data_IF_102757954989
#
_entry.id   IF_102757954989
#
_cell.length_a   1.000
_cell.length_b   1.000
_cell.length_c   1.000
_cell.angle_alpha   90.00
_cell.angle_beta   90.00
_cell.angle_gamma   90.00
#
_symmetry.space_group_name_H-M   'P 1'
#
loop_
_entity.id
_entity.type
_entity.pdbx_description
1 polymer ?
#
# COMPACT_ATOMS: atom_id res chain seq x y z
N UNK A 1 1.72 -22.48 53.36
CA UNK A 1 2.46 -21.54 52.97
C UNK A 1 3.03 -21.66 51.29
N UNK A 2 3.08 -21.01 50.96
CA UNK A 2 3.68 -20.49 49.88
C UNK A 2 3.09 -20.19 48.44
N UNK A 3 2.25 -18.99 47.70
CA UNK A 3 1.70 -19.10 46.74
C UNK A 3 2.93 -19.32 45.58
N UNK A 4 3.22 -19.42 44.28
CA UNK A 4 3.43 -18.83 42.96
C UNK A 4 3.48 -19.28 41.77
N UNK A 5 1.87 -18.50 41.66
CA UNK A 5 1.51 -18.37 40.33
C UNK A 5 1.78 -17.28 39.55
N UNK A 6 2.98 -17.31 38.77
CA UNK A 6 2.45 -15.91 37.60
C UNK A 6 2.65 -16.42 36.57
N UNK A 7 1.18 -16.56 35.50
CA UNK A 7 1.68 -15.48 34.65
C UNK A 7 2.26 -15.20 33.98
N UNK A 8 2.26 -15.96 32.55
CA UNK A 8 2.76 -15.88 31.45
C UNK A 8 2.65 -15.50 30.55
N UNK A 9 2.53 -13.37 30.89
CA UNK A 9 2.26 -12.64 30.56
C UNK A 9 2.88 -11.73 29.01
N UNK A 10 2.38 -12.11 27.80
CA UNK A 10 3.02 -11.15 27.05
C UNK A 10 4.59 -10.69 26.69
N UNK A 11 4.73 -11.37 25.51
CA UNK A 11 5.60 -10.12 24.70
C UNK A 11 5.52 -10.60 23.05
N UNK A 12 3.89 -10.58 22.36
CA UNK A 12 4.01 -10.34 21.20
C UNK A 12 4.31 -8.84 20.63
N UNK A 13 5.64 -8.92 20.65
CA UNK A 13 6.48 -7.73 19.78
C UNK A 13 5.91 -7.62 18.81
N UNK A 14 4.81 -6.83 18.37
CA UNK A 14 4.43 -6.61 17.47
C UNK A 14 5.29 -5.49 16.81
N UNK A 15 6.37 -6.21 16.00
CA UNK A 15 6.69 -5.51 14.52
C UNK A 15 6.05 -4.22 14.34
N UNK A 16 6.81 -3.41 14.09
CA UNK A 16 6.48 -1.95 13.31
C UNK A 16 6.41 -2.68 11.59
N UNK A 17 5.27 -3.36 11.12
CA UNK A 17 5.56 -3.47 9.51
C UNK A 17 5.92 -1.98 9.14
N UNK A 18 6.99 -1.69 8.92
CA UNK A 18 7.69 -0.82 7.92
C UNK A 18 7.21 -0.56 6.30
N UNK A 19 6.42 -0.45 6.04
CA UNK A 19 6.65 -0.89 4.41
C UNK A 19 7.56 -0.23 3.67
N UNK A 20 8.61 -1.00 2.70
CA UNK A 20 9.87 -1.04 2.77
C UNK A 20 10.14 -1.73 1.29
N UNK A 21 10.31 -0.83 0.53
CA UNK A 21 9.99 -1.35 -1.08
C UNK A 21 10.20 -0.39 -2.30
N UNK A 22 10.64 -0.05 -3.30
CA UNK A 22 10.22 0.61 -4.43
C UNK A 22 9.17 0.62 -5.26
N UNK A 23 8.61 1.14 -5.79
CA UNK A 23 6.91 0.81 -6.19
C UNK A 23 6.39 1.65 -7.54
N UNK A 24 6.41 0.84 -8.45
CA UNK A 24 5.38 1.55 -9.72
C UNK A 24 4.24 1.81 -9.26
N UNK A 25 3.48 3.36 -9.08
CA UNK A 25 1.97 3.50 -9.32
C UNK A 25 1.42 4.38 -10.41
N UNK A 26 0.31 3.91 -10.62
CA UNK A 26 -0.29 4.21 -11.92
C UNK A 26 -1.97 4.12 -11.96
N UNK A 27 -2.18 4.87 -12.63
CA UNK A 27 -3.37 5.08 -12.48
C UNK A 27 -4.31 4.71 -14.19
N UNK A 28 -5.74 4.32 -14.05
CA UNK A 28 -6.15 4.01 -15.17
C UNK A 28 -7.71 3.59 -15.29
N UNK A 29 -8.84 3.93 -16.29
CA UNK A 29 -9.95 4.26 -16.21
C UNK A 29 -10.43 2.69 -16.35
N UNK A 30 -11.61 2.47 -16.08
CA UNK A 30 -12.38 1.43 -16.07
C UNK A 30 -12.19 0.58 -17.73
N UNK A 31 -11.94 0.60 -18.27
CA UNK A 31 -11.42 0.49 -19.78
C UNK A 31 -9.95 0.06 -19.68
N UNK A 32 -9.38 0.49 -18.76
CA UNK A 32 -7.33 0.06 -19.11
C UNK A 32 -6.99 1.33 -19.68
N UNK A 33 -7.41 2.34 -19.93
CA UNK A 33 -6.88 3.39 -20.08
C UNK A 33 -5.79 4.60 -19.53
N UNK A 34 -4.44 4.78 -19.42
CA UNK A 34 -3.66 5.15 -18.92
C UNK A 34 -4.42 6.69 -18.20
N UNK A 35 -4.47 7.01 -16.90
CA UNK A 35 -5.29 8.31 -16.42
C UNK A 35 -3.60 9.17 -16.54
N UNK A 36 -3.63 10.38 -16.84
CA UNK A 36 -2.04 11.28 -16.79
C UNK A 36 -1.15 10.57 -18.05
N UNK A 37 0.04 11.36 -17.21
CA UNK A 37 1.51 11.52 -17.84
C UNK A 37 2.19 10.02 -17.73
N UNK A 38 1.43 8.89 -16.79
CA UNK A 38 1.79 7.42 -16.54
C UNK A 38 1.76 7.39 -15.46
N UNK A 39 3.30 6.48 -14.88
CA UNK A 39 3.88 5.70 -14.23
C UNK A 39 4.67 6.21 -13.05
N UNK A 40 4.55 6.94 -11.85
CA UNK A 40 5.00 7.02 -10.65
C UNK A 40 5.78 6.46 -9.64
N UNK A 41 7.00 6.15 -9.56
CA UNK A 41 8.34 6.09 -8.31
C UNK A 41 7.49 6.30 -6.86
N UNK A 42 7.40 5.43 -5.88
CA UNK A 42 7.74 5.54 -4.59
C UNK A 42 8.01 4.95 -3.82
N UNK A 43 8.40 5.57 -2.57
CA UNK A 43 9.37 4.34 -2.06
C UNK A 43 8.41 4.25 -0.19
N UNK A 44 8.33 3.33 -0.34
CA UNK A 44 7.73 2.57 1.16
C UNK A 44 6.42 3.28 1.04
N UNK A 45 5.83 3.62 2.27
CA UNK A 45 4.36 4.33 2.55
C UNK A 45 4.20 5.80 1.49
N UNK A 46 5.80 6.00 0.59
CA UNK A 46 5.46 6.86 -0.53
C UNK A 46 3.48 6.66 -1.62
N UNK A 47 3.92 5.35 -1.84
CA UNK A 47 2.89 4.99 -2.16
C UNK A 47 1.85 5.52 -1.75
N UNK A 48 1.57 5.79 -0.99
CA UNK A 48 -0.15 6.85 -0.13
C UNK A 48 -0.40 7.86 -0.66
N UNK A 49 0.84 8.83 -0.48
CA UNK A 49 0.72 10.06 -0.80
C UNK A 49 0.35 9.86 -3.03
N UNK A 50 0.90 9.50 -3.62
CA UNK A 50 1.20 9.43 -4.79
C UNK A 50 -0.54 8.56 -5.12
N UNK A 51 -1.12 7.53 -4.55
CA UNK A 51 -2.29 7.35 -4.54
C UNK A 51 -3.47 8.36 -4.73
N UNK A 52 -3.29 9.20 -3.10
CA UNK A 52 -3.97 9.55 -2.37
C UNK A 52 -4.30 11.00 -3.80
N UNK A 53 -3.20 11.74 -4.00
CA UNK A 53 -2.84 12.46 -5.25
C UNK A 53 -3.81 12.16 -6.47
N UNK A 54 -3.48 11.39 -7.22
CA UNK A 54 -4.45 10.64 -8.37
C UNK A 54 -5.64 10.05 -8.06
N UNK A 55 -6.20 9.84 -6.62
CA UNK A 55 -7.43 9.66 -6.19
C UNK A 55 -8.28 11.02 -6.66
N UNK A 56 -7.32 11.87 -5.71
CA UNK A 56 -7.92 13.33 -5.74
C UNK A 56 -8.36 14.30 -7.21
N UNK A 57 -7.29 14.00 -8.16
CA UNK A 57 -7.55 14.37 -9.56
C UNK A 57 -8.34 13.55 -10.38
N UNK A 58 -8.45 12.12 -10.49
CA UNK A 58 -9.25 11.11 -10.44
C UNK A 58 -10.00 10.49 -9.84
N UNK A 59 -11.38 10.81 -9.87
CA UNK A 59 -12.26 9.93 -8.31
C UNK A 59 -12.37 8.94 -8.90
N UNK A 60 -12.95 8.75 -9.94
CA UNK A 60 -13.16 7.03 -10.74
C UNK A 60 -11.88 5.99 -10.94
N UNK A 61 -10.47 6.97 -10.93
CA UNK A 61 -9.20 6.06 -10.97
C UNK A 61 -9.42 4.74 -10.36
N UNK A 62 -8.74 3.43 -11.36
CA UNK A 62 -8.30 2.09 -10.39
C UNK A 62 -7.22 2.47 -10.64
N UNK A 63 -6.11 2.76 -9.26
CA UNK A 63 -4.72 2.56 -9.49
C UNK A 63 -3.86 1.21 -8.54
N UNK A 64 -3.01 1.00 -9.80
CA UNK A 64 -2.34 -0.28 -9.44
C UNK A 64 -0.69 -0.03 -9.05
N UNK A 65 -0.51 -0.66 -8.02
CA UNK A 65 0.61 -0.55 -7.28
C UNK A 65 1.46 -1.52 -7.65
N UNK A 66 2.59 -1.66 -8.32
CA UNK A 66 3.74 -2.36 -8.35
C UNK A 66 4.68 -2.37 -7.83
N UNK A 67 5.27 -3.65 -7.37
CA UNK A 67 6.47 -3.71 -6.51
C UNK A 67 7.75 -3.74 -7.94
N UNK A 68 8.79 -2.58 -8.03
CA UNK A 68 9.73 -2.53 -9.07
C UNK A 68 10.51 -3.69 -9.15
N UNK A 69 11.37 -4.51 -8.40
CA UNK A 69 12.10 -5.27 -8.24
C UNK A 69 11.40 -6.42 -8.65
N UNK A 70 10.52 -7.06 -7.96
CA UNK A 70 9.96 -8.24 -8.45
C UNK A 70 8.96 -8.44 -9.70
N UNK A 71 8.13 -7.00 -9.87
CA UNK A 71 7.57 -6.97 -11.19
C UNK A 71 6.15 -7.21 -10.45
N UNK A 72 6.08 -7.79 -9.10
CA UNK A 72 4.37 -8.02 -8.63
C UNK A 72 3.36 -7.14 -8.04
N UNK A 73 2.16 -6.81 -8.41
CA UNK A 73 1.29 -6.15 -7.76
C UNK A 73 1.61 -6.30 -6.18
N UNK A 74 1.31 -4.94 -5.64
CA UNK A 74 1.46 -5.08 -4.65
C UNK A 74 0.33 -5.61 -3.78
N UNK A 75 -0.01 -6.76 -2.62
CA UNK A 75 -1.17 -7.26 -2.52
C UNK A 75 -1.72 -6.39 -1.39
N UNK A 76 -2.71 -6.80 -0.89
CA UNK A 76 -3.33 -5.59 -0.18
C UNK A 76 -3.76 -3.70 -0.48
N UNK A 77 -2.58 -3.66 -1.29
CA UNK A 77 -3.15 -1.99 -1.39
C UNK A 77 -3.06 -1.60 -2.89
N UNK A 78 -3.68 -2.87 -3.85
CA UNK A 78 -3.70 -3.11 -5.13
C UNK A 78 -4.23 -3.94 -5.65
N UNK A 79 -5.52 -3.62 -6.50
CA UNK A 79 -5.74 -2.37 -7.35
C UNK A 79 -7.29 -1.67 -6.48
N UNK A 80 -6.82 -0.41 -6.37
CA UNK A 80 -6.89 0.63 -5.26
C UNK A 80 -8.32 1.21 -6.23
N UNK A 81 -9.65 1.19 -6.00
CA UNK A 81 -10.68 1.96 -6.55
C UNK A 81 -10.85 3.50 -5.76
N UNK A 82 -10.53 4.53 -6.37
CA UNK A 82 -10.98 5.64 -6.05
C UNK A 82 -12.41 6.13 -5.29
N UNK A 83 -12.80 6.11 -4.73
CA UNK A 83 -14.22 6.80 -4.41
C UNK A 83 -14.42 8.06 -4.18
N UNK A 84 -13.62 8.45 -4.08
CA UNK A 84 -13.93 10.03 -4.04
C UNK A 84 -15.00 10.90 -4.33
#
# INVERSE_FOLDING_TARGET
MKYLIPVLSLLALGGCITMTGNYEVSAHDEAGNALGKGKFLAHGSGIYTVRNSLCSVYPKAIVTIRDVDTDQELEGESPYHCHK
#
